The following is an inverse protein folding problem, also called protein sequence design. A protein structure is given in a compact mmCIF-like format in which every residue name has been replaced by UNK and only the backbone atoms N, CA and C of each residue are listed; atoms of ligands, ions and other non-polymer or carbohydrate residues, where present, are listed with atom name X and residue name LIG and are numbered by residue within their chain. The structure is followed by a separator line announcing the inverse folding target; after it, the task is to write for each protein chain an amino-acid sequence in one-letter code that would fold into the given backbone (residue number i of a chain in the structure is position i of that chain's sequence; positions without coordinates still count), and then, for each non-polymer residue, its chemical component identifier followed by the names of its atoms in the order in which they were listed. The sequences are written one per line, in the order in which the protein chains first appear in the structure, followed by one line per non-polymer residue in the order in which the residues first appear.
data_IF_901430474636
#
_entry.id   IF_901430474636
#
_cell.length_a   1.000
_cell.length_b   1.000
_cell.length_c   1.000
_cell.angle_alpha   90.00
_cell.angle_beta   90.00
_cell.angle_gamma   90.00
#
_symmetry.space_group_name_H-M   'P 1'
#
loop_
_entity.id
_entity.type
_entity.pdbx_description
1 polymer ?
#
# COMPACT_ATOMS: atom_id res chain seq x y z
N UNK A 1 32.11 19.94 5.84
CA UNK A 1 31.05 19.80 6.20
C UNK A 1 30.12 20.10 5.48
N UNK A 2 29.53 20.04 5.05
CA UNK A 2 28.09 20.14 4.82
C UNK A 2 27.64 21.24 3.67
N UNK A 3 27.31 20.84 2.57
CA UNK A 3 26.28 21.20 1.48
C UNK A 3 24.86 20.59 1.47
N UNK A 4 23.99 21.34 1.59
CA UNK A 4 22.47 21.35 1.13
C UNK A 4 21.48 21.84 1.90
N UNK A 5 20.98 22.99 0.92
CA UNK A 5 20.03 23.85 1.37
C UNK A 5 19.51 24.54 0.19
N UNK A 6 19.40 24.53 -1.16
CA UNK A 6 19.26 25.65 -2.14
C UNK A 6 18.55 25.01 -3.60
N UNK A 7 17.99 23.52 -3.42
CA UNK A 7 18.08 22.80 -4.72
C UNK A 7 16.12 23.45 -4.61
N UNK A 8 15.25 23.07 -3.69
CA UNK A 8 13.53 23.39 -3.42
C UNK A 8 12.99 24.07 -3.64
N UNK A 9 13.37 25.35 -3.81
CA UNK A 9 12.80 26.54 -3.48
C UNK A 9 13.04 26.71 -5.15
N UNK A 10 13.49 26.51 -6.36
CA UNK A 10 13.48 26.96 -7.86
C UNK A 10 12.13 25.80 -8.48
N UNK A 11 12.62 25.14 -8.19
CA UNK A 11 11.50 24.16 -8.88
C UNK A 11 10.30 24.43 -8.71
N UNK A 12 9.87 24.48 -7.66
CA UNK A 12 8.55 25.10 -6.76
C UNK A 12 8.28 26.91 -7.87
N UNK A 13 8.84 27.42 -8.11
CA UNK A 13 9.05 28.91 -8.88
C UNK A 13 8.47 28.62 -11.08
N UNK A 14 9.48 27.50 -10.90
CA UNK A 14 9.52 27.20 -12.49
C UNK A 14 8.12 26.09 -12.66
N UNK A 15 7.69 25.33 -11.79
CA UNK A 15 6.33 24.90 -12.11
C UNK A 15 5.22 26.19 -12.24
N UNK A 16 5.27 27.27 -10.93
CA UNK A 16 4.20 28.38 -11.65
C UNK A 16 4.07 28.77 -12.85
N UNK A 17 5.45 28.95 -13.40
CA UNK A 17 5.65 29.66 -14.71
C UNK A 17 4.79 28.76 -15.79
N UNK A 18 4.91 27.47 -15.33
CA UNK A 18 4.58 27.04 -16.55
C UNK A 18 3.05 26.61 -16.91
N UNK A 19 2.35 26.88 -15.63
CA UNK A 19 0.76 26.57 -15.75
C UNK A 19 0.44 28.04 -16.23
N UNK A 20 1.13 29.02 -16.17
CA UNK A 20 0.63 30.57 -16.84
C UNK A 20 0.83 30.43 -18.97
N UNK A 21 1.35 29.04 -18.77
CA UNK A 21 1.57 29.26 -20.62
C UNK A 21 0.87 28.60 -21.17
N UNK A 22 0.61 28.94 -22.48
CA UNK A 22 -0.40 28.66 -23.55
C UNK A 22 -0.46 27.55 -23.72
N UNK A 23 -1.08 26.35 -24.49
CA UNK A 23 -1.11 25.16 -24.88
C UNK A 23 -0.05 24.72 -25.64
N UNK A 24 0.56 25.43 -26.90
CA UNK A 24 0.79 25.49 -28.44
C UNK A 24 1.91 25.75 -27.49
N UNK A 25 2.73 26.88 -26.58
CA UNK A 25 4.09 26.80 -25.79
C UNK A 25 4.37 25.75 -25.25
N UNK A 26 3.44 25.30 -24.48
CA UNK A 26 4.02 24.01 -23.58
C UNK A 26 4.38 22.51 -24.63
N UNK A 27 3.67 22.57 -25.81
CA UNK A 27 3.69 21.31 -27.38
C UNK A 27 5.19 21.66 -27.63
N UNK A 28 5.54 22.74 -27.76
CA UNK A 28 6.34 23.14 -28.39
C UNK A 28 7.92 22.66 -27.49
N UNK A 29 7.67 23.39 -25.73
CA UNK A 29 8.64 23.22 -25.58
C UNK A 29 8.62 21.31 -25.03
N UNK A 30 7.56 20.73 -25.05
CA UNK A 30 7.67 19.21 -24.87
C UNK A 30 8.31 18.70 -25.62
N UNK A 31 8.58 19.11 -27.28
CA UNK A 31 9.05 18.42 -28.33
C UNK A 31 10.14 18.95 -27.83
N UNK A 32 10.98 20.25 -27.93
CA UNK A 32 12.15 20.22 -27.60
C UNK A 32 13.11 19.54 -26.81
N UNK A 33 12.12 19.23 -25.46
CA UNK A 33 12.93 18.48 -24.26
C UNK A 33 12.48 16.62 -24.90
N UNK A 34 11.87 16.46 -26.10
CA UNK A 34 11.95 15.22 -26.63
C UNK A 34 10.78 14.31 -26.21
N UNK A 35 10.11 14.90 -25.49
CA UNK A 35 8.52 14.54 -24.84
C UNK A 35 7.30 13.91 -26.44
N UNK A 36 7.05 12.56 -26.24
CA UNK A 36 6.26 12.03 -27.51
C UNK A 36 5.43 12.57 -27.51
N UNK A 37 4.58 12.48 -27.80
CA UNK A 37 3.21 12.52 -28.15
C UNK A 37 2.59 13.89 -27.68
N UNK A 38 3.11 14.86 -27.55
CA UNK A 38 2.81 16.31 -26.78
C UNK A 38 1.72 17.02 -27.44
N UNK A 39 1.70 16.83 -29.21
CA UNK A 39 0.55 17.28 -29.90
C UNK A 39 -0.91 16.57 -29.30
N UNK A 40 -0.69 15.79 -28.94
CA UNK A 40 -2.47 15.37 -28.68
C UNK A 40 -2.34 15.65 -26.95
N UNK A 41 -1.86 15.94 -26.39
CA UNK A 41 -1.77 16.31 -24.51
C UNK A 41 -2.64 17.77 -24.46
N UNK A 42 -3.56 17.25 -23.82
CA UNK A 42 -4.03 18.63 -22.81
C UNK A 42 -2.86 19.54 -21.91
N UNK A 43 -3.59 20.34 -21.73
CA UNK A 43 -2.47 21.72 -20.90
C UNK A 43 -1.89 21.20 -19.65
N UNK A 44 -3.00 20.51 -19.06
CA UNK A 44 -2.01 19.77 -17.59
C UNK A 44 -1.10 18.94 -18.01
N UNK A 45 -1.99 18.23 -18.76
CA UNK A 45 -0.81 16.85 -19.03
C UNK A 45 0.40 17.46 -19.34
N UNK A 46 0.71 18.91 -20.27
CA UNK A 46 1.83 19.15 -20.92
C UNK A 46 2.40 19.92 -20.14
N UNK A 47 1.50 20.33 -18.99
CA UNK A 47 2.60 21.11 -17.96
C UNK A 47 3.61 19.94 -17.02
N UNK A 48 2.62 19.07 -16.81
CA UNK A 48 3.32 18.16 -15.96
C UNK A 48 4.41 17.44 -16.79
N UNK A 49 4.79 16.86 -18.11
CA UNK A 49 5.54 16.53 -19.01
C UNK A 49 6.43 17.69 -19.21
N UNK A 50 6.20 18.48 -19.17
CA UNK A 50 7.51 19.73 -19.57
C UNK A 50 8.15 19.80 -18.01
N UNK A 51 7.83 19.51 -17.19
CA UNK A 51 8.40 19.87 -15.77
C UNK A 51 9.10 19.02 -15.48
N UNK A 52 8.57 17.59 -15.39
CA UNK A 52 8.84 16.28 -15.91
C UNK A 52 10.43 16.16 -16.14
N UNK A 53 10.65 16.92 -17.82
CA UNK A 53 12.03 16.83 -18.68
C UNK A 53 12.42 17.72 -18.35
N UNK A 54 12.14 19.46 -17.64
CA UNK A 54 13.26 20.15 -17.35
C UNK A 54 14.16 19.65 -15.54
N UNK A 55 13.21 19.10 -14.82
CA UNK A 55 13.66 18.86 -13.68
C UNK A 55 13.92 17.15 -13.55
N UNK A 56 15.01 17.43 -14.11
CA UNK A 56 15.95 16.03 -14.35
C UNK A 56 16.18 14.84 -12.67
N UNK A 57 15.16 13.69 -13.53
CA UNK A 57 14.90 12.94 -12.31
C UNK A 57 13.87 12.16 -12.95
N UNK A 58 13.69 11.12 -13.72
CA UNK A 58 13.34 10.65 -14.45
C UNK A 58 11.03 9.93 -13.96
N UNK A 59 10.52 10.33 -14.35
CA UNK A 59 10.03 9.03 -14.02
C UNK A 59 10.24 7.89 -14.56
N UNK A 60 11.23 6.84 -13.96
CA UNK A 60 11.33 5.79 -14.01
C UNK A 60 10.27 4.96 -14.17
N UNK A 61 9.83 4.32 -15.72
CA UNK A 61 8.43 3.66 -15.90
C UNK A 61 8.99 2.61 -14.55
N UNK A 62 8.24 2.68 -13.57
CA UNK A 62 8.74 1.33 -12.29
C UNK A 62 8.26 0.11 -12.86
N UNK A 63 9.33 -0.80 -13.73
CA UNK A 63 8.95 -1.98 -13.69
C UNK A 63 8.81 -2.54 -12.53
N UNK A 64 7.89 -2.81 -12.33
CA UNK A 64 7.04 -3.61 -11.23
C UNK A 64 7.74 -4.70 -10.21
N UNK A 65 7.53 -3.59 -9.00
CA UNK A 65 7.43 -4.11 -7.83
C UNK A 65 6.20 -4.33 -6.94
N UNK A 66 5.02 -5.04 -7.56
CA UNK A 66 3.92 -4.78 -7.42
C UNK A 66 3.88 -6.16 -6.21
N UNK A 67 4.50 -5.66 -5.08
CA UNK A 67 5.01 -6.52 -3.73
C UNK A 67 4.06 -5.81 -2.83
N UNK A 68 2.89 -5.21 -3.16
CA UNK A 68 2.42 -4.09 -1.76
C UNK A 68 1.19 -3.21 -1.90
N UNK A 69 0.42 -3.72 -3.01
CA UNK A 69 -0.39 -3.08 -3.97
C UNK A 69 -1.72 -3.83 -2.60
N UNK A 70 -2.78 -3.23 -2.49
CA UNK A 70 -4.17 -4.14 -2.16
C UNK A 70 -4.53 -4.98 -3.07
N UNK A 71 -4.74 -6.12 -2.66
CA UNK A 71 -5.26 -7.11 -3.45
C UNK A 71 -6.88 -7.05 -4.09
N UNK A 72 -6.65 -6.64 -5.28
CA UNK A 72 -8.25 -6.44 -5.69
C UNK A 72 -8.87 -7.00 -7.09
N UNK A 73 -9.98 -7.67 -6.63
CA UNK A 73 -11.10 -8.87 -7.64
C UNK A 73 -12.27 -8.53 -7.73
N UNK A 74 -13.27 -9.29 -8.93
CA UNK A 74 -14.17 -8.88 -9.01
C UNK A 74 -15.15 -9.29 -7.30
N UNK A 75 -14.62 -10.13 -6.54
CA UNK A 75 -15.86 -10.21 -5.83
C UNK A 75 -14.79 -9.39 -4.52
N UNK A 76 -14.33 -7.84 -4.50
CA UNK A 76 -13.69 -7.28 -3.77
C UNK A 76 -15.06 -6.29 -2.76
N UNK A 77 -14.66 -7.09 -1.46
CA UNK A 77 -15.88 -6.43 -0.41
C UNK A 77 -15.62 -4.43 -0.36
N UNK A 78 -17.50 -3.82 -0.28
CA UNK A 78 -17.23 -2.40 -0.12
C UNK A 78 -16.28 -1.82 0.80
N UNK A 79 -16.32 -2.82 1.61
CA UNK A 79 -15.28 -2.60 3.39
C UNK A 79 -13.54 -2.26 2.48
N UNK A 80 -13.69 -2.99 1.46
CA UNK A 80 -12.07 -2.46 1.61
C UNK A 80 -11.75 -0.83 0.61
N UNK A 81 -12.95 -0.56 0.10
CA UNK A 81 -13.24 0.47 -0.43
C UNK A 81 -12.95 2.02 0.15
N UNK A 82 -13.11 1.60 1.86
CA UNK A 82 -13.01 2.97 3.20
C UNK A 82 -11.68 2.24 3.60
N UNK A 83 -10.89 1.27 4.14
CA UNK A 83 -9.98 1.07 4.39
C UNK A 83 -8.70 1.75 3.62
N UNK A 84 -7.73 2.57 4.75
CA UNK A 84 -6.73 2.97 3.98
C UNK A 84 -5.91 2.03 3.79
N UNK A 85 -4.76 1.93 2.94
CA UNK A 85 -4.15 1.15 2.37
C UNK A 85 -2.55 1.58 2.48
N UNK A 86 -1.75 0.29 3.61
CA UNK A 86 -0.62 0.55 4.28
C UNK A 86 0.21 -0.29 3.26
N UNK A 87 1.45 0.67 2.68
CA UNK A 87 2.42 0.12 2.26
C UNK A 87 3.64 -0.18 2.86
N UNK A 88 3.96 1.02 3.77
CA UNK A 88 5.08 0.31 4.72
C UNK A 88 4.64 0.84 6.24
N UNK A 89 5.64 0.59 6.94
CA UNK A 89 5.58 0.33 8.52
C UNK A 89 5.68 2.08 8.81
N UNK A 90 5.85 2.63 8.33
CA UNK A 90 6.52 4.37 8.37
C UNK A 90 5.26 4.69 7.99
N UNK A 91 3.91 4.16 7.52
CA UNK A 91 2.59 5.40 6.96
C UNK A 91 1.39 5.03 8.00
N UNK A 92 1.22 6.08 8.41
CA UNK A 92 0.37 6.29 9.71
C UNK A 92 -1.22 6.42 9.39
N UNK A 93 -1.75 6.02 10.59
CA UNK A 93 -3.50 5.69 9.68
C UNK A 93 -4.03 7.33 10.00
N UNK A 94 -4.66 8.08 8.76
CA UNK A 94 -4.90 9.57 8.38
C UNK A 94 -6.07 9.40 9.85
N UNK A 95 -6.50 8.66 10.44
CA UNK A 95 -7.21 8.93 11.80
C UNK A 95 -7.48 8.12 12.87
N UNK A 96 -7.46 7.60 14.23
CA UNK A 96 -7.42 6.68 14.61
C UNK A 96 -9.01 5.96 14.84
N UNK A 97 -8.94 4.83 14.84
CA UNK A 97 -9.64 3.99 14.51
C UNK A 97 -10.16 3.57 13.43
N UNK A 98 -9.78 4.14 12.53
CA UNK A 98 -9.67 3.55 10.42
C UNK A 98 -9.29 2.49 10.77
N UNK A 99 -10.00 1.67 10.07
CA UNK A 99 -9.85 0.40 9.42
C UNK A 99 -8.19 0.35 8.19
N UNK A 100 -7.50 -0.49 8.68
CA UNK A 100 -6.42 -0.28 7.56
C UNK A 100 -6.46 -1.26 6.91
N UNK A 101 -5.63 -1.55 5.57
CA UNK A 101 -5.59 -3.05 4.88
C UNK A 101 -4.08 -2.82 4.07
N UNK A 102 -3.35 -3.96 4.14
CA UNK A 102 -1.95 -4.28 3.48
C UNK A 102 -2.02 -5.32 3.37
N UNK A 103 -0.83 -5.54 2.32
CA UNK A 103 -0.39 -6.90 2.22
C UNK A 103 1.23 -6.98 2.28
N UNK A 104 1.96 -6.57 3.14
CA UNK A 104 2.85 -5.96 3.71
C UNK A 104 3.19 -6.83 4.50
N UNK A 105 4.33 -7.67 4.41
CA UNK A 105 4.50 -8.73 5.35
C UNK A 105 5.32 -8.08 6.86
N UNK A 106 6.18 -7.03 6.55
CA UNK A 106 6.45 -6.65 7.26
C UNK A 106 5.55 -5.63 8.65
N UNK A 107 4.42 -4.87 7.76
CA UNK A 107 3.38 -4.20 8.51
C UNK A 107 2.86 -5.17 9.37
N UNK A 108 2.54 -6.40 8.56
CA UNK A 108 1.61 -7.34 9.62
C UNK A 108 2.79 -7.80 10.74
N UNK A 109 4.43 -7.91 10.79
CA UNK A 109 5.05 -8.93 11.64
C UNK A 109 4.88 -7.72 12.53
N UNK A 110 5.14 -6.38 12.42
CA UNK A 110 5.58 -5.33 13.23
C UNK A 110 3.92 -5.09 13.98
N UNK A 111 2.95 -5.37 13.15
CA UNK A 111 1.62 -5.38 13.98
C UNK A 111 1.31 -6.01 15.49
N UNK A 112 1.72 -7.38 14.65
CA UNK A 112 1.32 -8.84 15.42
C UNK A 112 2.33 -8.30 16.51
N UNK A 113 3.48 -8.53 16.27
CA UNK A 113 4.54 -8.47 17.80
C UNK A 113 4.75 -7.28 18.76
N UNK A 114 4.31 -5.66 17.87
CA UNK A 114 3.90 -4.56 19.22
C UNK A 114 3.02 -5.19 20.18
N UNK A 115 1.92 -6.73 19.56
CA UNK A 115 0.60 -6.98 20.38
C UNK A 115 0.85 -8.46 21.48
N UNK A 116 2.33 -8.38 21.16
CA UNK A 116 3.57 -9.80 21.61
C UNK A 116 2.25 -11.35 21.13
N UNK A 117 1.43 -11.00 19.70
CA UNK A 117 1.22 -11.95 18.84
C UNK A 117 1.71 -12.83 18.35
N UNK A 118 1.54 -14.49 18.33
CA UNK A 118 2.06 -15.40 17.76
C UNK A 118 1.49 -15.96 16.70
N UNK A 119 2.17 -16.01 15.09
CA UNK A 119 1.27 -16.95 14.35
C UNK A 119 1.10 -17.90 14.29
N UNK A 120 -0.28 -18.11 14.16
CA UNK A 120 -1.26 -19.61 14.54
C UNK A 120 -2.17 -19.96 13.17
N UNK A 121 -2.78 -21.34 13.01
CA UNK A 121 -3.49 -22.09 12.78
C UNK A 121 -4.25 -22.56 13.31
N UNK A 122 -5.86 -22.55 13.23
CA UNK A 122 -6.70 -23.84 13.62
C UNK A 122 -6.67 -24.91 12.77
N UNK A 123 -6.69 -25.77 14.16
CA UNK A 123 -6.65 -27.33 13.80
C UNK A 123 -7.26 -27.98 13.31
N UNK A 124 -7.55 -29.09 11.80
CA UNK A 124 -8.71 -29.39 11.11
C UNK A 124 -9.32 -28.59 10.24
N UNK A 125 -9.07 -27.44 10.01
CA UNK A 125 -9.51 -26.67 9.20
C UNK A 125 -8.22 -26.48 7.76
N UNK A 126 -7.30 -27.25 7.96
CA UNK A 126 -6.51 -27.25 6.45
C UNK A 126 -7.49 -27.81 5.77
N UNK A 127 -6.64 -27.37 4.49
CA UNK A 127 -7.33 -27.97 3.06
C UNK A 127 -5.87 -28.62 2.58
N UNK A 128 -6.13 -29.38 1.85
CA UNK A 128 -4.48 -30.03 1.15
C UNK A 128 -3.69 -29.58 2.12
N UNK A 129 -2.54 -29.71 1.13
CA UNK A 129 -1.14 -29.18 1.67
C UNK A 129 -0.58 -27.89 2.84
N UNK A 130 -2.39 -27.40 2.70
CA UNK A 130 -1.93 -25.53 3.15
C UNK A 130 -2.53 -26.08 4.24
N UNK A 131 -1.79 -25.02 5.14
CA UNK A 131 -2.45 -24.11 6.59
C UNK A 131 -4.20 -24.02 6.31
N UNK A 132 -4.79 -24.28 7.42
CA UNK A 132 -6.41 -23.93 7.04
C UNK A 132 -6.40 -22.58 7.47
N UNK A 133 -7.48 -22.14 8.59
CA UNK A 133 -7.70 -20.50 8.79
C UNK A 133 -6.58 -20.00 9.47
N UNK A 134 -6.15 -19.03 8.89
CA UNK A 134 -4.43 -18.73 9.56
C UNK A 134 -5.27 -17.33 10.94
N UNK A 135 -4.83 -17.69 11.69
CA UNK A 135 -5.19 -16.39 13.32
C UNK A 135 -3.81 -16.31 13.49
N UNK A 136 -3.85 -15.33 14.78
CA UNK A 136 -2.69 -14.73 15.50
C UNK A 136 -3.22 -15.32 16.73
N UNK A 137 -2.37 -16.18 17.79
CA UNK A 137 -2.63 -15.86 19.29
C UNK A 137 -2.15 -14.82 20.17
N UNK A 138 -2.86 -14.26 20.44
CA UNK A 138 -2.55 -12.99 21.72
C UNK A 138 -2.62 -13.52 23.19
N UNK A 139 -1.85 -13.49 24.26
CA UNK A 139 -1.74 -13.67 25.05
C UNK A 139 -2.68 -12.98 26.05
N UNK A 140 -3.11 -14.24 26.95
CA UNK A 140 -4.38 -13.72 27.54
C UNK A 140 -6.08 -13.66 26.85
N UNK A 141 -6.06 -13.82 25.70
CA UNK A 141 -7.21 -13.31 24.91
C UNK A 141 -7.10 -14.94 23.46
N UNK A 142 -5.87 -15.12 23.66
CA UNK A 142 -5.99 -16.66 22.90
C UNK A 142 -6.65 -17.89 22.80
N UNK A 143 -7.47 -18.14 21.72
CA UNK A 143 -8.61 -19.19 21.62
C UNK A 143 -7.51 -20.52 21.86
N UNK A 144 -8.65 -21.62 22.48
CA UNK A 144 -8.26 -22.88 22.84
C UNK A 144 -8.12 -23.14 21.36
N UNK A 145 -6.72 -24.09 21.41
CA UNK A 145 -6.71 -24.99 20.21
C UNK A 145 -6.11 -24.37 19.13
N UNK A 146 -5.35 -23.30 19.33
CA UNK A 146 -4.78 -23.23 18.27
C UNK A 146 -3.28 -23.54 18.05
N UNK A 147 -2.84 -24.21 16.99
CA UNK A 147 -1.32 -24.54 16.55
C UNK A 147 -0.64 -23.40 15.66
N UNK A 148 0.50 -23.07 17.20
CA UNK A 148 1.64 -22.20 16.91
C UNK A 148 2.37 -22.47 15.45
N UNK A 149 2.59 -21.93 14.45
CA UNK A 149 3.30 -21.72 12.60
C UNK A 149 4.75 -20.73 12.75
N UNK A 150 5.37 -21.30 11.86
CA UNK A 150 6.32 -19.98 11.70
C UNK A 150 6.17 -19.04 10.77
N UNK A 151 6.32 -17.83 11.13
CA UNK A 151 6.12 -16.91 9.77
C UNK A 151 6.25 -17.11 8.92
N UNK A 152 7.28 -17.45 8.10
CA UNK A 152 6.94 -18.11 6.75
C UNK A 152 6.49 -19.10 6.40
N UNK A 153 5.85 -20.00 6.93
CA UNK A 153 4.65 -20.97 6.59
C UNK A 153 3.09 -20.04 6.72
N UNK A 154 3.08 -18.85 7.74
CA UNK A 154 1.56 -17.91 7.61
C UNK A 154 1.91 -17.17 6.67
N UNK A 155 3.09 -16.79 6.14
CA UNK A 155 3.15 -15.55 4.51
C UNK A 155 2.69 -16.58 3.49
N UNK A 156 3.36 -17.97 3.47
CA UNK A 156 3.40 -18.46 2.09
C UNK A 156 1.97 -18.80 1.67
N UNK A 157 1.33 -19.08 3.06
CA UNK A 157 0.04 -19.32 3.10
C UNK A 157 -0.86 -18.44 2.41
N UNK A 158 -0.84 -16.93 3.64
CA UNK A 158 -0.74 -15.89 3.39
C UNK A 158 -0.95 -15.21 1.81
N UNK A 159 -0.12 -15.54 1.13
CA UNK A 159 0.24 -15.26 -0.23
C UNK A 159 -0.70 -16.34 -1.48
N UNK A 160 -0.11 -17.19 -1.08
CA UNK A 160 -0.81 -18.27 -2.28
C UNK A 160 -2.38 -18.33 -2.25
N UNK A 161 -2.90 -17.89 -1.22
CA UNK A 161 -4.31 -17.49 -1.30
C UNK A 161 -4.44 -16.17 -1.76
N UNK A 162 -3.71 -15.15 -1.79
CA UNK A 162 -3.82 -13.42 -2.55
C UNK A 162 -4.98 -13.10 -1.35
N UNK A 163 -4.72 -13.29 -0.31
CA UNK A 163 -5.53 -12.55 0.77
C UNK A 163 -4.92 -10.86 1.22
N UNK A 164 -5.70 -10.22 1.69
CA UNK A 164 -5.55 -9.05 2.31
C UNK A 164 -5.43 -9.06 3.86
N UNK A 165 -4.83 -8.45 4.96
CA UNK A 165 -5.02 -8.41 6.16
C UNK A 165 -5.25 -6.83 6.59
N UNK A 166 -6.67 -6.78 6.51
CA UNK A 166 -7.44 -5.51 7.49
C UNK A 166 -7.37 -5.85 8.64
N UNK A 167 -7.46 -4.68 8.99
CA UNK A 167 -6.90 -4.58 10.91
C UNK A 167 -6.99 -2.82 11.18
N UNK A 168 -7.10 -2.86 12.16
CA UNK A 168 -7.36 -1.58 13.31
C UNK A 168 -6.15 -1.05 14.18
N UNK A 169 -5.73 0.08 13.95
CA UNK A 169 -4.59 -0.01 14.95
C UNK A 169 -4.98 0.30 16.76
N UNK A 170 -5.99 0.71 16.70
CA UNK A 170 -6.79 2.00 18.35
C UNK A 170 -8.06 1.14 18.26
N UNK A 171 -8.33 1.09 19.18
CA UNK A 171 -9.93 1.19 19.54
C UNK A 171 -10.47 2.23 19.57
N UNK A 172 -11.78 2.16 19.87
CA UNK A 172 -12.25 3.81 20.45
C UNK A 172 -12.26 4.20 21.81
N UNK A 173 -11.54 3.35 22.76
CA UNK A 173 -11.13 3.83 24.23
C UNK A 173 -9.32 4.38 23.82
N UNK A 174 -8.78 4.09 23.01
CA UNK A 174 -7.50 4.36 22.47
C UNK A 174 -6.45 3.17 23.25
N UNK A 175 -7.41 2.12 23.15
CA UNK A 175 -6.41 0.90 23.89
C UNK A 175 -5.38 0.37 22.24
N UNK A 176 -4.58 -0.57 22.45
CA UNK A 176 -4.53 -1.56 20.74
C UNK A 176 -5.10 -2.48 20.64
N UNK A 177 -5.87 -2.33 19.61
CA UNK A 177 -6.62 -3.44 18.98
C UNK A 177 -5.89 -4.47 18.78
N UNK A 178 -6.22 -5.69 18.83
CA UNK A 178 -6.56 -6.68 18.24
C UNK A 178 -7.62 -7.42 17.28
N UNK A 179 -8.26 -6.37 16.57
CA UNK A 179 -9.21 -6.46 15.91
C UNK A 179 -8.20 -7.04 14.26
N UNK A 180 -8.28 -8.10 13.49
CA UNK A 180 -8.06 -8.38 12.40
C UNK A 180 -8.90 -9.27 11.78
N UNK A 181 -8.96 -9.14 9.86
CA UNK A 181 -9.52 -9.78 9.17
C UNK A 181 -8.69 -9.92 8.15
N UNK A 182 -9.10 -11.78 7.50
CA UNK A 182 -8.44 -12.01 6.20
C UNK A 182 -9.48 -12.06 5.09
N UNK A 183 -9.16 -11.26 3.96
CA UNK A 183 -10.13 -11.28 2.75
C UNK A 183 -9.58 -11.36 1.53
N UNK A 184 -9.52 -12.59 0.73
CA UNK A 184 -9.63 -12.79 -0.63
C UNK A 184 -10.36 -11.65 -1.23
N UNK A 185 -9.75 -11.78 -2.41
CA UNK A 185 -10.42 -10.36 -3.75
C UNK A 185 -10.93 -11.25 -4.28
N UNK A 186 -10.57 -12.73 -4.52
CA UNK A 186 -10.88 -13.26 -5.42
C UNK A 186 -12.11 -15.02 -4.87
N UNK A 187 -12.78 -14.19 -3.79
CA UNK A 187 -13.71 -14.63 -3.16
C UNK A 187 -15.09 -14.63 -4.15
N UNK A 188 -15.46 -16.45 -4.42
CA UNK A 188 -16.84 -16.26 -4.61
C UNK A 188 -17.48 -17.08 -3.78
N UNK A 189 -18.47 -15.68 -3.47
CA UNK A 189 -19.39 -15.77 -2.46
C UNK A 189 -19.79 -17.59 -2.58
N UNK A 190 -19.50 -18.57 -1.16
CA UNK A 190 -20.40 -20.13 -1.20
C UNK A 190 -21.84 -19.76 -0.35
#
# INVERSE_FOLDING_TARGET
MSKQRTQDKSSRADAGKLSDMTVDELRHKASELGVRGSHDMHKAELVRAVADAMGGGAPEPRSGDDRGGVRTGEGTSKSLKYSQEVRSTDDEPERPGRSLVTTNHDVIRQWAEARDATPATVPGTEHGDHLGVLRFDFPGHGGDGLRHVDWDEWFATFDERRLNFIYQEQRSDGSPSTFFQLESPDREDA
#
